data_IF_114542538228
#
_entry.id   IF_114542538228
#
_cell.length_a   1.000
_cell.length_b   1.000
_cell.length_c   1.000
_cell.angle_alpha   90.00
_cell.angle_beta   90.00
_cell.angle_gamma   90.00
#
_symmetry.space_group_name_H-M   'P 1'
#
loop_
_entity.id
_entity.type
_entity.pdbx_description
1 polymer ?
#
# COMPACT_ATOMS: atom_id res chain seq x y z
N UNK A 1 9.31 -10.58 -5.91
CA UNK A 1 8.32 -9.62 -6.66
C UNK A 1 7.20 -10.13 -7.17
N UNK A 2 6.98 -10.58 -8.09
CA UNK A 2 5.63 -10.90 -7.92
C UNK A 2 4.77 -11.93 -6.93
N UNK A 3 5.34 -12.27 -6.09
CA UNK A 3 4.24 -12.86 -4.88
C UNK A 3 3.71 -11.36 -3.94
N UNK A 4 4.73 -10.20 -4.19
CA UNK A 4 4.09 -9.16 -3.40
C UNK A 4 2.77 -8.61 -4.55
N UNK A 5 3.11 -9.15 -5.03
CA UNK A 5 2.18 -7.98 -6.29
C UNK A 5 0.58 -8.98 -6.48
N UNK A 6 1.13 -10.42 -5.96
CA UNK A 6 -0.41 -11.23 -6.11
C UNK A 6 -0.95 -10.96 -4.06
N UNK A 7 -0.02 -10.52 -3.32
CA UNK A 7 -1.21 -10.51 -1.95
C UNK A 7 -1.45 -8.79 -2.32
N UNK A 8 -0.94 -8.01 -2.30
CA UNK A 8 -1.70 -6.19 -3.15
C UNK A 8 -2.84 -6.86 -3.76
N UNK A 9 -2.65 -7.52 -5.15
CA UNK A 9 -4.24 -7.81 -5.40
C UNK A 9 -5.70 -8.61 -4.89
N UNK A 10 -4.94 -9.60 -4.11
CA UNK A 10 -5.71 -10.45 -3.25
C UNK A 10 -6.59 -9.14 -1.94
N UNK A 11 -5.35 -8.50 -1.33
CA UNK A 11 -6.13 -7.53 -0.88
C UNK A 11 -7.13 -6.01 -1.09
N UNK A 12 -6.71 -5.73 -1.91
CA UNK A 12 -7.32 -4.86 -3.28
C UNK A 12 -8.74 -5.44 -3.60
N UNK A 13 -8.48 -6.70 -3.91
CA UNK A 13 -9.80 -7.18 -4.52
C UNK A 13 -10.78 -7.92 -3.00
N UNK A 14 -10.49 -8.05 -2.08
CA UNK A 14 -11.06 -8.42 -1.17
C UNK A 14 -12.09 -7.46 -0.48
N UNK A 15 -10.48 -5.92 -0.52
CA UNK A 15 -11.74 -4.61 0.02
C UNK A 15 -12.72 -4.47 -1.40
N UNK A 16 -12.80 -4.54 -2.30
CA UNK A 16 -13.74 -3.97 -2.99
C UNK A 16 -15.18 -5.08 -3.10
N UNK A 17 -14.97 -6.06 -3.03
CA UNK A 17 -15.99 -7.18 -2.23
C UNK A 17 -16.55 -7.08 -1.25
N UNK A 18 -15.66 -6.35 -0.11
CA UNK A 18 -16.51 -5.66 1.27
C UNK A 18 -17.66 -4.52 0.94
N UNK A 19 -17.12 -3.81 -0.06
CA UNK A 19 -17.36 -2.46 -0.38
C UNK A 19 -18.74 -2.80 -1.12
N UNK A 20 -18.69 -3.71 -1.98
CA UNK A 20 -19.73 -4.23 -3.05
C UNK A 20 -20.69 -5.20 -2.38
N UNK A 21 -20.66 -5.67 -1.50
CA UNK A 21 -21.77 -6.30 -0.65
C UNK A 21 -22.29 -5.27 0.56
N UNK A 22 -22.08 -4.29 0.19
CA UNK A 22 -22.77 -3.36 1.28
C UNK A 22 -24.19 -2.71 0.67
N UNK A 23 -25.07 -2.67 1.59
CA UNK A 23 -26.62 -2.31 1.27
C UNK A 23 -27.08 -1.60 2.34
N UNK A 24 -28.10 -0.85 1.50
CA UNK A 24 -29.34 0.02 2.30
C UNK A 24 -29.60 -0.50 3.91
N UNK A 25 -29.15 0.63 4.79
CA UNK A 25 -29.76 -0.97 6.21
C UNK A 25 -28.77 -1.44 6.52
N UNK A 26 -27.31 -1.74 5.97
CA UNK A 26 -26.18 -1.96 6.94
C UNK A 26 -25.06 -1.33 7.18
N UNK A 27 -24.38 -1.56 8.02
CA UNK A 27 -23.26 -0.46 8.72
C UNK A 27 -22.18 -0.16 7.75
N UNK A 28 -21.78 1.04 7.36
CA UNK A 28 -20.99 1.64 6.37
C UNK A 28 -19.94 1.01 6.26
N UNK A 29 -19.14 0.17 4.95
CA UNK A 29 -18.50 -0.51 4.62
C UNK A 29 -17.37 0.06 5.24
N UNK A 30 -16.38 -1.18 5.72
CA UNK A 30 -15.04 -0.90 6.39
C UNK A 30 -14.07 0.11 5.93
N UNK A 31 -13.78 1.17 7.24
CA UNK A 31 -12.89 2.28 6.42
C UNK A 31 -11.34 1.80 6.18
N UNK A 32 -10.53 2.59 5.76
CA UNK A 32 -9.08 2.18 5.99
C UNK A 32 -8.50 1.28 7.18
N UNK A 33 -8.79 1.93 8.07
CA UNK A 33 -8.04 1.59 9.73
C UNK A 33 -8.69 0.64 10.14
N UNK A 34 -9.84 0.14 9.55
CA UNK A 34 -10.72 -1.09 10.20
C UNK A 34 -10.31 -2.25 8.81
N UNK A 35 -10.11 -1.92 7.63
CA UNK A 35 -9.22 -2.69 6.76
C UNK A 35 -8.29 -3.24 7.50
N UNK A 36 -7.49 -2.73 7.82
CA UNK A 36 -5.98 -2.65 8.43
C UNK A 36 -5.76 -3.85 9.52
N UNK A 37 -6.85 -3.64 10.59
CA UNK A 37 -6.73 -4.66 11.59
C UNK A 37 -7.75 -5.83 11.13
N UNK A 38 -8.28 -5.65 10.04
CA UNK A 38 -8.63 -6.95 9.49
C UNK A 38 -7.14 -8.02 8.47
N UNK A 39 -6.73 -6.94 7.75
CA UNK A 39 -5.80 -7.14 7.14
C UNK A 39 -4.54 -8.25 8.53
N UNK A 40 -5.13 -7.54 9.36
CA UNK A 40 -3.56 -8.23 10.75
C UNK A 40 -4.22 -9.61 11.15
N UNK A 41 -5.53 -9.72 11.03
CA UNK A 41 -6.60 -10.87 11.58
C UNK A 41 -5.79 -11.92 10.63
N UNK A 42 -6.15 -11.63 9.26
CA UNK A 42 -6.44 -12.16 8.06
C UNK A 42 -4.63 -13.18 7.90
N UNK A 43 -3.86 -12.06 8.27
CA UNK A 43 -2.15 -12.06 7.80
C UNK A 43 -1.93 -13.50 9.44
N UNK A 44 -2.57 -13.63 10.30
CA UNK A 44 -2.32 -14.38 11.44
C UNK A 44 -2.84 -15.37 11.05
N UNK A 45 -3.71 -15.76 10.41
CA UNK A 45 -4.85 -16.65 10.41
C UNK A 45 -4.20 -17.52 8.60
N UNK A 46 -4.08 -16.78 7.95
CA UNK A 46 -2.89 -17.06 6.55
C UNK A 46 -1.62 -17.12 6.31
N UNK A 47 -0.85 -17.93 6.47
CA UNK A 47 0.66 -18.39 6.09
C UNK A 47 0.78 -17.75 5.20
N UNK A 48 0.27 -17.96 3.90
CA UNK A 48 -0.14 -17.12 2.47
C UNK A 48 0.29 -15.62 2.86
N UNK A 49 -0.83 -14.92 3.29
CA UNK A 49 -0.87 -13.42 3.22
C UNK A 49 -0.19 -13.16 4.70
N UNK A 50 0.39 -13.76 5.50
CA UNK A 50 1.39 -13.73 6.67
C UNK A 50 2.87 -13.42 6.05
N UNK A 51 3.07 -14.22 4.73
CA UNK A 51 4.86 -14.74 4.47
C UNK A 51 4.67 -12.97 3.55
N UNK A 52 3.97 -12.57 3.47
CA UNK A 52 3.69 -11.02 2.44
C UNK A 52 4.27 -9.85 2.86
N UNK A 53 5.21 -8.97 2.40
CA UNK A 53 5.20 -7.77 3.10
C UNK A 53 4.24 -6.70 3.64
N UNK A 54 4.21 -6.29 4.69
CA UNK A 54 2.68 -5.77 5.34
C UNK A 54 2.59 -4.54 5.24
N UNK A 55 3.91 -3.84 4.57
CA UNK A 55 3.62 -2.18 3.86
C UNK A 55 3.17 -2.69 2.52
N UNK A 56 3.35 -2.92 1.75
CA UNK A 56 2.53 -3.35 0.36
C UNK A 56 1.08 -3.75 0.02
N UNK A 57 0.90 -4.56 1.59
CA UNK A 57 -0.17 -4.68 1.71
C UNK A 57 -1.27 -3.33 2.16
N UNK A 58 -0.67 -2.94 3.27
CA UNK A 58 -1.19 -1.59 3.49
C UNK A 58 -1.44 -0.48 2.60
N UNK A 59 -0.28 -0.65 1.57
CA UNK A 59 -0.04 0.78 0.89
C UNK A 59 -1.16 0.34 -0.46
N UNK A 60 -1.80 -0.99 -0.71
CA UNK A 60 -2.81 -1.63 -1.93
C UNK A 60 -4.23 -1.15 -0.83
N UNK A 61 -4.92 -1.20 0.41
CA UNK A 61 -5.46 -0.55 1.03
C UNK A 61 -5.48 0.67 0.99
N UNK A 62 -4.45 1.73 1.19
CA UNK A 62 -4.91 3.16 1.29
C UNK A 62 -4.48 3.68 -0.16
N UNK A 63 -4.50 3.14 -1.06
CA UNK A 63 -4.40 2.91 -2.58
C UNK A 63 -5.93 2.91 -3.09
N UNK A 64 -6.61 2.03 -2.92
CA UNK A 64 -8.26 1.82 -2.91
C UNK A 64 -8.80 2.51 -1.94
N UNK A 65 -8.91 3.28 -0.49
CA UNK A 65 -9.24 4.21 0.08
C UNK A 65 -9.33 5.33 -0.66
N UNK A 66 -8.59 5.71 -1.45
CA UNK A 66 -8.29 6.93 -2.22
C UNK A 66 -8.83 7.02 -3.67
N UNK A 67 -9.00 5.54 -4.46
CA UNK A 67 -9.40 5.51 -5.53
C UNK A 67 -11.08 5.58 -5.01
N UNK A 68 -11.53 4.96 -4.02
CA UNK A 68 -12.69 5.43 -3.50
C UNK A 68 -13.36 6.89 -2.65
N UNK A 69 -12.38 7.52 -2.36
CA UNK A 69 -12.50 8.68 -2.53
C UNK A 69 -12.55 9.77 -3.46
N UNK A 70 -11.80 9.50 -4.06
CA UNK A 70 -11.82 10.02 -5.81
C UNK A 70 -13.30 10.17 -6.66
N UNK A 71 -13.48 8.78 -6.08
CA UNK A 71 -14.76 8.38 -6.98
C UNK A 71 -15.91 10.11 -6.65
N UNK A 72 -15.60 10.06 -5.15
CA UNK A 72 -17.21 11.67 -4.91
C UNK A 72 -16.48 12.60 -5.28
N UNK A 73 -15.16 13.15 -5.66
CA UNK A 73 -14.50 14.04 -5.59
C UNK A 73 -14.44 14.87 -7.24
N UNK A 74 -14.32 13.39 -8.08
CA UNK A 74 -13.70 13.63 -9.29
C UNK A 74 -13.84 13.04 -10.76
N UNK A 75 -15.41 12.22 -10.42
CA UNK A 75 -16.43 11.77 -11.49
C UNK A 75 -15.55 10.11 -11.78
N UNK A 76 -14.55 10.05 -11.50
CA UNK A 76 -13.88 8.64 -11.61
C UNK A 76 -14.61 7.77 -11.27
N UNK A 77 -14.85 6.63 -11.99
CA UNK A 77 -15.77 5.19 -12.17
C UNK A 77 -15.18 4.74 -10.36
N UNK A 78 -16.52 3.51 -9.98
CA UNK A 78 -15.90 2.72 -8.49
C UNK A 78 -15.03 1.82 -9.16
N UNK A 79 -13.98 1.72 -7.97
CA UNK A 79 -13.22 1.33 -8.19
C UNK A 79 -13.38 -0.17 -8.58
N UNK A 80 -12.68 -1.17 -9.35
CA UNK A 80 -13.26 -2.51 -9.78
C UNK A 80 -12.21 -3.35 -9.57
N UNK A 81 -12.39 -4.98 -9.47
CA UNK A 81 -11.53 -6.31 -9.26
C UNK A 81 -9.86 -5.51 -9.82
N UNK A 82 -8.78 -5.98 -9.86
CA UNK A 82 -7.94 -5.99 -10.38
C UNK A 82 -7.45 -7.39 -10.82
N UNK A 83 -7.13 -7.44 -12.24
CA UNK A 83 -6.45 -8.74 -12.65
C UNK A 83 -5.00 -8.99 -13.07
N UNK A 84 -4.72 -10.08 -12.89
CA UNK A 84 -3.38 -10.90 -13.00
C UNK A 84 -2.83 -10.37 -14.47
N UNK A 85 -1.96 -9.90 -15.32
CA UNK A 85 -1.58 -9.54 -16.81
C UNK A 85 -1.96 -8.62 -17.62
N UNK A 86 -2.69 -7.88 -16.65
CA UNK A 86 -3.27 -6.24 -17.12
C UNK A 86 -2.45 -4.99 -16.67
N UNK A 87 -2.28 -4.18 -17.13
CA UNK A 87 -1.60 -3.12 -16.82
C UNK A 87 -1.83 -2.39 -15.68
N UNK A 88 -2.07 -3.18 -14.65
CA UNK A 88 -3.19 -3.07 -13.05
C UNK A 88 -2.25 -2.91 -12.26
N UNK A 89 -0.78 -1.77 -12.25
CA UNK A 89 0.08 -1.99 -10.87
C UNK A 89 -0.17 -1.74 -10.17
N UNK A 90 0.37 -2.27 -8.99
CA UNK A 90 0.01 -1.19 -7.84
C UNK A 90 1.38 -0.62 -7.16
N UNK A 91 1.45 0.67 -6.05
CA UNK A 91 2.30 1.56 -6.09
C UNK A 91 2.75 1.16 -5.03
N UNK A 92 4.20 0.54 -4.39
CA UNK A 92 4.57 0.45 -3.75
C UNK A 92 5.61 1.39 -3.12
N UNK A 93 5.35 2.11 -2.19
CA UNK A 93 6.05 3.12 -1.24
C UNK A 93 6.89 2.54 -0.24
N UNK A 94 8.37 2.16 -0.15
CA UNK A 94 9.17 2.09 0.31
C UNK A 94 9.06 2.57 1.51
N UNK A 95 9.41 1.89 2.87
CA UNK A 95 9.28 2.46 3.60
C UNK A 95 10.92 2.58 4.25
N UNK A 96 11.98 1.65 3.12
CA UNK A 96 13.45 1.26 3.70
C UNK A 96 13.63 3.36 4.19
N UNK A 97 14.42 3.44 5.38
CA UNK A 97 14.63 4.94 5.50
C UNK A 97 16.03 4.30 5.44
N UNK A 98 16.65 4.95 5.23
CA UNK A 98 18.13 4.79 4.58
C UNK A 98 19.04 6.08 5.42
N UNK A 99 19.83 5.49 6.04
CA UNK A 99 20.68 6.66 7.04
C UNK A 99 21.50 8.03 5.77
N UNK A 100 20.99 9.20 5.97
CA UNK A 100 21.24 10.06 5.26
C UNK A 100 22.63 10.36 5.29
N UNK A 101 23.65 10.81 4.62
CA UNK A 101 24.81 11.15 4.84
C UNK A 101 25.00 12.52 3.90
N UNK A 102 25.80 13.28 4.60
CA UNK A 102 26.58 14.51 3.34
C UNK A 102 27.49 14.23 2.29
N UNK A 103 27.49 15.00 1.63
CA UNK A 103 28.53 15.39 0.58
C UNK A 103 29.82 14.08 0.86
N UNK A 104 30.44 14.37 2.47
CA UNK A 104 31.66 14.33 2.91
C UNK A 104 32.08 12.80 3.02
N UNK A 105 30.46 12.26 3.60
CA UNK A 105 30.31 10.85 4.50
C UNK A 105 30.36 11.20 5.36
N UNK A 106 29.81 12.60 6.54
CA UNK A 106 29.42 12.59 7.44
C UNK A 106 28.08 11.91 7.74
N UNK A 107 27.29 11.48 8.82
CA UNK A 107 26.24 11.38 9.14
C UNK A 107 25.24 12.63 9.09
N UNK A 108 24.37 13.02 8.55
CA UNK A 108 23.45 14.19 8.62
C UNK A 108 22.43 14.28 9.00
N UNK A 109 22.96 15.24 10.36
CA UNK A 109 22.00 14.77 11.67
C UNK A 109 21.20 16.28 11.70
N UNK A 110 19.44 16.18 11.70
CA UNK A 110 18.86 17.19 12.07
C UNK A 110 19.14 17.91 13.15
N UNK A 111 19.51 19.56 12.89
CA UNK A 111 19.79 20.28 13.86
C UNK A 111 18.90 20.50 14.74
N UNK A 112 17.62 20.02 15.04
CA UNK A 112 16.85 20.59 16.26
C UNK A 112 16.92 19.10 17.05
N UNK A 113 17.41 18.20 16.69
CA UNK A 113 16.77 16.88 17.67
C UNK A 113 18.26 16.07 18.09
N UNK A 114 19.48 16.66 16.93
CA UNK A 114 20.99 15.69 17.11
C UNK A 114 20.43 14.24 16.16
N UNK A 115 19.47 13.72 15.83
CA UNK A 115 19.48 12.51 15.20
C UNK A 115 19.68 12.44 13.90
N UNK A 116 20.82 11.61 13.44
CA UNK A 116 21.02 10.93 12.07
C UNK A 116 19.37 11.05 11.28
N UNK A 117 19.42 12.13 10.05
CA UNK A 117 18.44 12.25 8.68
C UNK A 117 18.02 10.75 8.59
N UNK A 118 16.96 10.54 8.31
CA UNK A 118 16.39 9.06 7.53
C UNK A 118 16.14 9.77 6.60
N UNK A 119 16.30 9.75 5.63
CA UNK A 119 16.04 9.19 4.12
C UNK A 119 14.97 8.50 3.37
N UNK A 120 14.13 8.73 2.52
CA UNK A 120 13.14 7.48 2.26
C UNK A 120 14.18 7.25 0.48
N UNK A 121 14.53 5.68 1.03
CA UNK A 121 15.32 4.62 -0.37
C UNK A 121 13.82 4.27 -1.05
N UNK A 122 13.34 4.80 -2.23
CA UNK A 122 12.51 4.31 -3.45
C UNK A 122 13.65 3.90 -4.64
N UNK A 123 13.56 2.39 -4.37
CA UNK A 123 13.99 1.42 -4.72
C UNK A 123 12.58 1.88 -6.54
N UNK A 124 13.80 2.79 -6.85
CA UNK A 124 13.59 3.47 -8.86
C UNK A 124 14.28 2.13 -9.15
N UNK A 125 13.56 0.67 -9.55
CA UNK A 125 14.09 0.09 -10.61
C UNK A 125 14.02 1.20 -11.38
N UNK A 126 15.52 1.19 -12.33
CA UNK A 126 15.00 2.36 -13.73
C UNK A 126 15.69 1.05 -14.56
N UNK A 127 14.14 0.68 -15.11
CA UNK A 127 14.23 0.18 -16.18
C UNK A 127 15.31 0.63 -17.33
N UNK A 128 16.48 0.25 -17.33
CA UNK A 128 17.19 0.78 -18.53
C UNK A 128 16.40 0.35 -19.85
N UNK A 129 16.21 1.93 -20.67
CA UNK A 129 15.90 1.90 -21.54
C UNK A 129 17.15 0.85 -22.90
N UNK A 130 16.15 0.09 -23.98
CA UNK A 130 17.45 -0.46 -24.47
C UNK A 130 16.75 1.12 -25.82
#
# INVERSE_FOLDING_TARGET
MLLHCAHARYVWNLAVEQHSHWKSGRKSAPGFAEQCRQLTAARRDSEWLGSGNADVQQQALRDFANARNARFMSGFGEPTWRRKYRHEGFRVIGTDRVPEYETDGDPKLNPKTGKQVMGRSAVVQKLNRR
#
